data_IF_471897715970
#
_entry.id   IF_471897715970
#
_cell.length_a   1.000
_cell.length_b   1.000
_cell.length_c   1.000
_cell.angle_alpha   90.00
_cell.angle_beta   90.00
_cell.angle_gamma   90.00
#
_symmetry.space_group_name_H-M   'P 1'
#
loop_
_entity.id
_entity.type
_entity.pdbx_description
1 polymer ?
#
# COMPACT_ATOMS: atom_id res chain seq x y z
N UNK A 1 -0.40 5.02 8.05
CA UNK A 1 -0.84 3.97 6.64
C UNK A 1 -1.02 2.83 7.03
N UNK A 2 -2.20 1.78 6.94
CA UNK A 2 -2.28 0.29 7.61
C UNK A 2 -2.39 -0.35 6.30
N UNK A 3 -1.61 -1.10 5.78
CA UNK A 3 -2.16 -1.99 5.03
C UNK A 3 -2.90 -3.57 5.84
N UNK A 4 -3.63 -4.13 4.79
CA UNK A 4 -4.17 -5.23 5.76
C UNK A 4 -4.00 -6.66 4.55
N UNK A 5 -4.62 -7.81 5.56
CA UNK A 5 -4.92 -9.12 5.00
C UNK A 5 -5.35 -9.03 4.05
N UNK A 6 -6.55 -8.27 3.95
CA UNK A 6 -7.77 -8.52 3.70
C UNK A 6 -7.66 -8.02 1.78
N UNK A 7 -6.09 -7.15 1.87
CA UNK A 7 -5.76 -6.32 0.06
C UNK A 7 -6.36 -4.74 0.80
N UNK A 8 -7.03 -4.19 1.61
CA UNK A 8 -7.14 -3.02 1.86
C UNK A 8 -5.92 -1.90 2.17
N UNK A 9 -5.75 -1.00 1.96
CA UNK A 9 -4.80 0.01 2.26
C UNK A 9 -5.76 1.22 3.27
N UNK A 10 -5.13 1.59 4.08
CA UNK A 10 -5.78 2.81 5.04
C UNK A 10 -5.22 3.76 5.43
N UNK A 11 -5.31 4.70 4.99
CA UNK A 11 -4.94 6.44 5.97
C UNK A 11 -5.84 6.08 6.77
N UNK A 12 -4.79 6.21 8.24
CA UNK A 12 -5.79 6.62 9.38
C UNK A 12 -4.92 8.36 9.90
N UNK A 13 -6.03 8.96 10.42
CA UNK A 13 -5.49 10.20 10.80
C UNK A 13 -5.15 10.14 12.40
N UNK A 14 -4.52 11.16 13.13
CA UNK A 14 -4.14 10.85 14.63
C UNK A 14 -4.59 10.33 15.53
N UNK A 15 -6.24 11.04 15.03
CA UNK A 15 -6.90 10.58 15.94
C UNK A 15 -8.03 9.34 15.87
N UNK A 16 -7.81 8.65 15.31
CA UNK A 16 -7.98 7.51 14.33
C UNK A 16 -8.67 7.25 13.72
N UNK A 17 -9.78 8.14 13.13
CA UNK A 17 -10.11 8.47 11.68
C UNK A 17 -10.04 8.32 10.67
N UNK A 18 -10.53 7.20 9.81
CA UNK A 18 -10.25 6.25 8.52
C UNK A 18 -10.33 8.28 7.37
N UNK A 19 -9.13 8.44 6.95
CA UNK A 19 -9.13 9.36 6.19
C UNK A 19 -9.58 8.87 4.72
N UNK A 20 -8.82 7.78 4.57
CA UNK A 20 -9.52 7.04 3.41
C UNK A 20 -9.09 5.70 3.24
N UNK A 21 -10.08 4.87 2.31
CA UNK A 21 -9.40 3.39 2.11
C UNK A 21 -9.51 2.68 0.81
N UNK A 22 -8.81 2.24 0.45
CA UNK A 22 -8.70 1.72 -0.75
C UNK A 22 -8.56 0.49 -1.01
N UNK A 23 -9.40 -0.60 -2.01
CA UNK A 23 -8.71 -1.62 -2.30
C UNK A 23 -7.48 -2.04 -3.29
N UNK A 24 -6.35 -2.15 -2.68
CA UNK A 24 -5.37 -2.69 -3.66
C UNK A 24 -5.30 -3.81 -4.43
N UNK A 25 -5.50 -5.10 -3.80
CA UNK A 25 -5.22 -6.39 -4.11
C UNK A 25 -6.91 -7.41 -4.05
N UNK A 26 -6.70 -8.23 -5.11
CA UNK A 26 -7.60 -9.56 -4.70
C UNK A 26 -7.24 -10.41 -4.35
N UNK A 27 -5.81 -10.86 -3.94
CA UNK A 27 -4.87 -11.89 -3.42
C UNK A 27 -5.32 -12.11 -1.99
N UNK A 28 -5.64 -13.29 -1.55
CA UNK A 28 -6.05 -14.25 -0.13
C UNK A 28 -5.26 -13.68 0.76
N UNK A 29 -3.98 -13.28 0.32
CA UNK A 29 -2.83 -13.04 1.69
C UNK A 29 -2.81 -11.33 1.95
N UNK A 30 -3.42 -10.38 0.91
CA UNK A 30 -3.09 -9.06 1.27
C UNK A 30 -2.03 -8.53 1.32
N UNK A 31 -1.52 -7.63 1.69
CA UNK A 31 -0.27 -6.84 2.35
C UNK A 31 -0.10 -6.92 3.76
N UNK A 32 1.34 -7.42 3.83
CA UNK A 32 1.78 -7.57 5.59
C UNK A 32 3.03 -6.29 5.43
N UNK A 33 3.44 -6.03 4.21
CA UNK A 33 4.91 -5.15 4.87
C UNK A 33 4.51 -3.68 5.34
N UNK A 34 5.35 -3.15 5.30
CA UNK A 34 5.31 -1.66 5.95
C UNK A 34 5.23 -0.66 4.90
N UNK A 35 4.50 -0.07 4.28
CA UNK A 35 4.10 0.96 3.26
C UNK A 35 5.55 2.22 3.70
N UNK A 36 6.09 2.48 2.41
CA UNK A 36 6.87 3.27 2.13
C UNK A 36 5.99 4.75 1.68
N UNK A 37 6.29 5.87 2.73
CA UNK A 37 5.31 7.43 1.91
C UNK A 37 7.18 8.35 1.52
N UNK A 38 6.89 8.53 0.44
CA UNK A 38 7.65 10.07 0.24
C UNK A 38 7.05 10.61 -1.26
N UNK A 39 7.38 11.98 -1.32
CA UNK A 39 6.69 12.63 -2.14
C UNK A 39 5.27 12.65 -2.63
N UNK A 40 4.71 12.88 -1.83
CA UNK A 40 2.92 12.64 -1.73
C UNK A 40 2.39 10.89 -2.15
N UNK A 41 3.33 10.17 -2.27
CA UNK A 41 2.56 9.05 -2.70
C UNK A 41 3.05 7.95 -1.49
N UNK A 42 2.31 6.73 -1.28
CA UNK A 42 2.51 5.62 -0.45
C UNK A 42 2.55 4.59 -1.75
N UNK A 43 3.97 3.60 -1.22
CA UNK A 43 4.18 2.44 -1.72
C UNK A 43 4.10 1.15 -0.91
N UNK A 44 3.68 0.33 -1.02
CA UNK A 44 3.24 -0.97 -1.07
C UNK A 44 3.29 -2.14 -2.02
N UNK A 45 4.04 -3.20 -1.31
CA UNK A 45 4.11 -4.09 -2.06
C UNK A 45 3.02 -5.39 -1.28
N UNK A 46 2.30 -5.98 -2.15
CA UNK A 46 1.79 -7.30 -1.95
C UNK A 46 2.02 -8.73 -2.09
N UNK A 47 1.51 -9.63 -1.81
CA UNK A 47 1.65 -11.12 -2.04
C UNK A 47 1.27 -11.55 -3.51
N UNK A 48 0.58 -11.06 -3.83
CA UNK A 48 0.50 -11.09 -5.44
C UNK A 48 1.67 -10.30 -6.26
N UNK A 49 3.05 -10.51 -5.59
CA UNK A 49 3.94 -9.81 -6.27
C UNK A 49 3.82 -8.62 -7.10
N UNK A 50 3.09 -7.56 -6.82
CA UNK A 50 2.93 -6.54 -7.62
C UNK A 50 3.21 -5.22 -6.39
N UNK A 51 3.85 -4.16 -6.70
CA UNK A 51 4.33 -3.00 -6.43
C UNK A 51 3.35 -2.01 -6.53
N UNK A 52 2.89 -1.68 -5.59
CA UNK A 52 1.76 -0.28 -6.15
C UNK A 52 1.99 1.01 -5.24
N UNK A 53 1.58 1.99 -5.88
CA UNK A 53 1.79 3.57 -5.46
C UNK A 53 0.54 3.90 -5.68
N UNK A 54 0.23 5.50 -5.09
CA UNK A 54 -1.15 5.36 -4.38
C UNK A 54 -0.79 7.25 -3.74
N UNK A 55 -1.45 8.10 -4.10
CA UNK A 55 -1.55 9.30 -3.62
C UNK A 55 -1.95 9.31 -2.21
N UNK A 56 -1.24 9.92 -1.52
CA UNK A 56 -1.21 9.53 0.14
C UNK A 56 -2.42 10.58 0.20
N UNK A 57 -2.95 11.61 0.03
CA UNK A 57 -4.15 12.11 0.49
C UNK A 57 -5.48 12.02 -0.01
N UNK A 58 -5.60 11.25 -1.39
CA UNK A 58 -6.57 10.76 -1.71
C UNK A 58 -7.12 9.03 -1.75
N UNK A 59 -5.76 8.83 -1.90
CA UNK A 59 -5.67 7.03 -1.62
C UNK A 59 -6.15 6.59 -3.26
N UNK A 60 -6.01 7.38 -4.25
CA UNK A 60 -6.31 6.92 -5.82
C UNK A 60 -4.67 6.74 -6.06
N UNK A 61 -5.02 5.47 -6.91
CA UNK A 61 -3.90 4.53 -7.99
C UNK A 61 -2.94 5.74 -8.23
N UNK A 62 -1.94 5.45 -8.22
CA UNK A 62 -1.18 6.36 -9.41
C UNK A 62 -0.50 4.68 -10.22
N UNK A 63 0.06 4.53 -9.70
CA UNK A 63 0.00 2.86 -10.72
C UNK A 63 0.09 1.37 -9.67
N UNK A 64 0.53 0.30 -10.88
CA UNK A 64 0.86 -0.86 -10.08
C UNK A 64 2.05 -1.86 -11.17
N UNK A 65 3.10 -2.22 -10.58
CA UNK A 65 3.77 -3.24 -10.99
C UNK A 65 4.22 -4.36 -10.46
N UNK A 66 3.93 -5.45 -11.95
CA UNK A 66 4.29 -6.95 -10.94
C UNK A 66 5.95 -7.07 -11.37
N UNK A 67 6.40 -7.41 -10.29
CA UNK A 67 7.97 -7.51 -10.10
C UNK A 67 8.41 -9.21 -9.74
N UNK A 68 7.24 -9.90 -10.04
CA UNK A 68 7.43 -11.74 -9.90
C UNK A 68 6.43 -11.97 -8.80
N UNK A 69 6.73 -12.71 -7.76
CA UNK A 69 6.43 -13.80 -6.78
C UNK A 69 6.55 -12.75 -5.26
N UNK A 70 5.15 -13.59 -4.51
CA UNK A 70 5.12 -12.34 -3.44
C UNK A 70 5.95 -11.35 -2.65
N UNK A 71 5.82 -9.94 -2.35
CA UNK A 71 6.21 -8.94 -1.94
C UNK A 71 5.90 -9.22 -1.04
N UNK A 72 6.59 -9.48 0.45
CA UNK A 72 6.31 -9.70 1.86
C UNK A 72 7.35 -8.89 2.44
N UNK A 73 8.34 -8.15 2.16
CA UNK A 73 9.28 -6.94 2.44
C UNK A 73 8.37 -5.76 2.50
N UNK A 74 8.93 -4.50 3.30
CA UNK A 74 8.78 -3.58 3.40
C UNK A 74 9.31 -2.33 1.97
N UNK A 75 8.81 -1.65 1.24
CA UNK A 75 9.47 -1.01 0.31
C UNK A 75 10.44 -0.25 1.28
N UNK A 76 11.40 0.30 0.20
CA UNK A 76 12.59 1.31 1.10
C UNK A 76 12.58 2.41 0.44
N UNK A 77 12.31 3.97 0.53
CA UNK A 77 12.65 5.35 -0.97
C UNK A 77 14.04 5.78 -0.56
N UNK A 78 14.80 6.12 -1.31
CA UNK A 78 16.11 6.48 -1.47
C UNK A 78 16.84 7.74 -2.07
N UNK A 79 15.85 9.00 -1.66
CA UNK A 79 16.72 10.13 -2.41
C UNK A 79 15.89 11.46 -1.40
#
# INVERSE_FOLDING_TARGET
MVPGDAGVLRRVTPDGEVAWATRVTGASRGMHGTPAIANGAVYVGAYDGALYAFDLETGERFWRRQLGDAIGSSPAYDR
#
